data_IF_329195787889
#
_entry.id   IF_329195787889
#
_cell.length_a   1.000
_cell.length_b   1.000
_cell.length_c   1.000
_cell.angle_alpha   90.00
_cell.angle_beta   90.00
_cell.angle_gamma   90.00
#
_symmetry.space_group_name_H-M   'P 1'
#
loop_
_entity.id
_entity.type
_entity.pdbx_description
1 polymer ?
#
# COMPACT_ATOMS: atom_id res chain seq x y z
N UNK A 1 -46.91 21.83 13.51
CA UNK A 1 -45.52 22.69 12.66
C UNK A 1 -44.22 21.26 12.85
N UNK A 2 -44.02 21.26 11.49
CA UNK A 2 -42.62 19.92 11.50
C UNK A 2 -41.59 20.93 10.89
N UNK A 3 -40.42 21.03 12.38
CA UNK A 3 -39.12 21.35 11.58
C UNK A 3 -38.27 20.16 11.41
N UNK A 4 -38.08 21.16 10.02
CA UNK A 4 -36.62 20.10 8.94
C UNK A 4 -35.35 20.71 9.20
N UNK A 5 -34.34 19.86 10.08
CA UNK A 5 -32.79 19.46 10.19
C UNK A 5 -32.42 19.24 9.17
N UNK A 6 -31.70 19.90 8.65
CA UNK A 6 -31.27 20.37 7.46
C UNK A 6 -29.79 19.95 7.73
N UNK A 7 -29.05 18.61 7.95
CA UNK A 7 -27.38 18.81 8.45
C UNK A 7 -26.57 18.64 7.37
N UNK A 8 -25.56 19.63 7.24
CA UNK A 8 -24.66 20.20 6.44
C UNK A 8 -23.59 19.04 6.40
N UNK A 9 -23.29 18.25 5.81
CA UNK A 9 -22.34 17.47 5.83
C UNK A 9 -20.97 18.63 4.93
N UNK A 10 -19.87 19.34 5.91
CA UNK A 10 -18.88 19.82 5.23
C UNK A 10 -17.51 18.57 5.31
N UNK A 11 -17.54 18.11 3.51
CA UNK A 11 -16.94 17.10 3.08
C UNK A 11 -15.58 18.74 3.53
N UNK A 12 -14.41 18.37 3.72
CA UNK A 12 -13.04 18.71 4.07
C UNK A 12 -12.16 17.89 3.38
N UNK A 13 -12.05 18.74 1.94
CA UNK A 13 -10.83 17.85 1.12
C UNK A 13 -9.27 18.70 1.59
N UNK A 14 -8.89 17.76 2.45
CA UNK A 14 -7.81 18.12 2.93
C UNK A 14 -6.74 18.23 1.54
N UNK A 15 -6.25 19.05 0.98
CA UNK A 15 -4.63 19.33 0.26
C UNK A 15 -3.41 18.63 0.97
N UNK A 16 -3.09 17.51 1.42
CA UNK A 16 -1.96 17.53 1.70
C UNK A 16 -0.64 17.48 0.70
N UNK A 17 0.26 18.44 1.10
CA UNK A 17 1.20 18.37 0.06
C UNK A 17 2.53 17.03 0.42
N UNK A 18 2.34 16.59 -0.76
CA UNK A 18 2.94 15.01 -1.40
C UNK A 18 3.84 15.42 -2.35
N UNK A 19 5.52 15.31 -1.51
CA UNK A 19 6.34 15.32 -2.67
C UNK A 19 6.14 13.98 -3.40
N UNK A 20 6.81 13.95 -4.80
CA UNK A 20 6.44 12.81 -5.41
C UNK A 20 7.94 12.58 -5.68
N UNK A 21 8.79 11.67 -5.24
CA UNK A 21 9.66 10.86 -5.95
C UNK A 21 9.39 9.72 -7.25
N UNK A 22 10.10 10.22 -7.79
CA UNK A 22 9.45 9.68 -9.73
C UNK A 22 9.49 8.52 -9.91
N UNK A 23 9.57 7.37 -8.72
CA UNK A 23 9.29 6.06 -8.94
C UNK A 23 8.06 5.19 -8.15
N UNK A 24 6.95 5.96 -7.98
CA UNK A 24 6.36 5.34 -7.06
C UNK A 24 6.26 5.15 -5.65
N UNK A 25 7.12 6.31 -5.28
CA UNK A 25 7.31 6.25 -3.57
C UNK A 25 6.96 8.00 -3.47
N UNK A 26 5.87 8.12 -2.61
CA UNK A 26 5.50 9.11 -2.17
C UNK A 26 5.52 9.82 -0.75
N UNK A 27 6.14 10.95 -0.40
CA UNK A 27 6.46 11.15 1.54
C UNK A 27 5.15 11.61 1.77
N UNK A 28 4.69 11.25 3.06
CA UNK A 28 3.53 12.51 3.65
C UNK A 28 4.14 13.64 4.08
N UNK A 29 3.71 14.44 5.04
CA UNK A 29 4.31 15.32 5.69
C UNK A 29 5.08 14.58 7.22
N UNK A 30 5.90 15.16 7.94
CA UNK A 30 6.62 14.35 9.25
C UNK A 30 5.33 15.27 10.81
N UNK A 31 5.11 14.33 11.02
CA UNK A 31 4.79 14.68 12.33
C UNK A 31 5.15 14.96 13.50
N UNK A 32 5.75 15.49 14.42
CA UNK A 32 6.21 15.25 15.76
C UNK A 32 7.25 16.78 15.63
N UNK A 33 8.55 16.77 16.48
CA UNK A 33 9.40 17.69 16.51
C UNK A 33 11.27 17.28 16.44
N UNK A 34 12.02 17.99 16.11
CA UNK A 34 13.24 18.28 15.45
C UNK A 34 14.09 17.16 16.53
N UNK A 35 14.06 16.44 17.12
CA UNK A 35 14.55 15.77 18.49
C UNK A 35 14.64 14.09 17.95
N UNK A 36 15.85 13.67 18.37
CA UNK A 36 16.02 12.26 18.22
C UNK A 36 17.05 12.62 16.86
N UNK A 37 17.33 10.98 16.70
CA UNK A 37 18.36 10.30 15.40
C UNK A 37 17.58 9.59 14.43
N UNK A 38 17.80 10.93 12.71
CA UNK A 38 17.12 10.26 12.06
C UNK A 38 17.15 8.75 11.20
N UNK A 39 15.99 8.43 11.05
CA UNK A 39 15.65 7.36 10.41
C UNK A 39 15.15 7.33 8.78
N UNK A 40 14.94 6.29 7.83
CA UNK A 40 14.13 6.49 6.62
C UNK A 40 14.24 5.30 5.98
N UNK A 41 12.90 4.87 5.36
CA UNK A 41 12.91 3.57 4.82
C UNK A 41 12.88 4.03 3.08
N UNK A 42 13.00 4.95 2.94
CA UNK A 42 12.49 5.69 1.48
C UNK A 42 13.69 4.59 0.53
N UNK A 43 15.00 4.12 0.55
CA UNK A 43 15.47 3.70 -0.18
C UNK A 43 15.14 1.83 0.00
N UNK A 44 14.71 1.83 1.10
CA UNK A 44 14.21 0.46 1.24
C UNK A 44 12.82 -0.01 0.87
N UNK A 45 11.62 1.08 0.53
CA UNK A 45 10.51 0.81 -0.34
C UNK A 45 10.56 0.55 -1.32
N UNK A 46 9.80 -0.72 -1.92
CA UNK A 46 9.33 -1.00 -3.52
C UNK A 46 8.10 -0.93 -4.00
N UNK A 47 7.73 -0.36 -4.85
CA UNK A 47 6.17 -0.40 -5.17
C UNK A 47 5.99 -1.67 -5.40
N UNK A 48 5.08 -2.10 -5.56
CA UNK A 48 4.22 -3.13 -5.10
C UNK A 48 4.75 -4.17 -4.35
N UNK A 49 5.04 -3.97 -3.25
CA UNK A 49 5.46 -4.73 -1.93
C UNK A 49 4.30 -5.10 -1.27
N UNK A 50 4.21 -6.01 -0.99
CA UNK A 50 3.21 -6.32 0.56
C UNK A 50 3.64 -5.85 1.53
N UNK A 51 2.69 -5.81 2.31
CA UNK A 51 2.19 -5.09 4.37
C UNK A 51 1.71 -6.56 5.00
N UNK A 52 2.95 -7.31 5.56
CA UNK A 52 2.14 -8.61 6.34
C UNK A 52 1.89 -7.95 7.36
N UNK A 53 1.93 -6.95 8.07
CA UNK A 53 1.78 -6.75 9.43
C UNK A 53 2.16 -5.36 10.07
N UNK A 54 1.66 -4.43 11.06
CA UNK A 54 1.78 -3.37 11.17
C UNK A 54 1.90 -3.03 12.57
N UNK A 55 3.02 -2.61 13.47
CA UNK A 55 3.41 -2.51 15.11
C UNK A 55 3.56 -1.55 15.36
N UNK A 56 3.46 -1.79 16.70
CA UNK A 56 3.27 -0.32 17.75
C UNK A 56 3.48 -0.64 18.97
N UNK A 57 4.95 0.12 19.44
CA UNK A 57 5.30 -0.42 20.79
C UNK A 57 5.03 0.82 21.73
N UNK A 58 4.18 0.87 22.53
CA UNK A 58 3.87 2.27 23.23
C UNK A 58 3.74 1.49 24.91
N UNK A 59 3.70 2.72 25.45
CA UNK A 59 3.21 2.96 27.15
C UNK A 59 2.34 4.24 27.12
N UNK A 60 2.75 5.55 27.91
CA UNK A 60 2.22 7.06 27.98
C UNK A 60 2.28 7.27 26.32
N UNK A 61 3.34 6.89 25.74
CA UNK A 61 3.90 7.74 24.69
C UNK A 61 4.32 6.61 23.28
N UNK A 62 4.40 6.92 22.43
CA UNK A 62 5.00 5.75 21.43
C UNK A 62 6.24 5.30 21.50
N UNK A 63 6.91 4.58 21.56
CA UNK A 63 8.38 4.06 21.47
C UNK A 63 8.82 3.26 20.52
N UNK A 64 7.97 2.85 20.00
CA UNK A 64 8.43 2.81 18.12
C UNK A 64 7.11 1.96 17.49
N UNK A 65 7.56 2.65 16.21
CA UNK A 65 6.68 1.55 15.05
C UNK A 65 7.41 0.66 14.18
N UNK A 66 6.90 -0.34 13.46
CA UNK A 66 7.47 -1.31 12.32
C UNK A 66 6.61 -1.61 11.37
N UNK A 67 6.80 -2.18 10.51
CA UNK A 67 6.56 -3.17 9.10
C UNK A 67 6.88 -4.48 9.00
N UNK A 68 6.07 -4.81 9.00
CA UNK A 68 7.16 -6.60 8.19
C UNK A 68 6.34 -6.78 6.86
N UNK A 69 7.48 -6.28 5.43
CA UNK A 69 6.87 -6.36 4.72
C UNK A 69 7.34 -7.70 3.52
N UNK A 70 6.64 -7.69 2.44
CA UNK A 70 7.30 -8.49 1.44
C UNK A 70 7.90 -8.07 -0.02
N UNK A 71 8.78 -7.92 -0.22
CA UNK A 71 8.95 -6.69 -1.80
C UNK A 71 8.88 -7.69 -3.11
N UNK A 72 8.48 -7.50 -4.11
CA UNK A 72 8.46 -7.72 -5.62
C UNK A 72 8.66 -9.57 -5.56
N UNK A 73 9.97 -9.54 -5.05
CA UNK A 73 10.65 -10.26 -5.07
C UNK A 73 10.69 -11.73 -4.19
N UNK A 74 9.46 -11.46 -3.26
CA UNK A 74 9.18 -12.32 -2.12
C UNK A 74 10.24 -12.63 -0.89
N UNK A 75 11.42 -11.10 -0.94
CA UNK A 75 12.20 -11.67 0.22
C UNK A 75 10.99 -10.52 1.57
N UNK A 76 11.21 -11.00 2.63
CA UNK A 76 10.68 -10.96 3.89
C UNK A 76 11.63 -9.50 4.50
N UNK A 77 11.40 -8.41 4.57
CA UNK A 77 11.74 -7.38 5.35
C UNK A 77 11.03 -6.72 6.76
N UNK A 78 11.58 -6.73 8.20
CA UNK A 78 11.59 -6.02 8.94
C UNK A 78 11.92 -4.68 8.98
N UNK A 79 11.21 -3.58 9.21
CA UNK A 79 10.98 -1.78 9.08
C UNK A 79 10.96 -1.88 10.09
N UNK A 80 11.15 -1.55 11.15
CA UNK A 80 11.38 -0.82 12.41
C UNK A 80 12.24 0.34 13.27
N UNK A 81 11.77 0.83 13.60
CA UNK A 81 12.16 2.71 14.41
C UNK A 81 11.84 2.69 15.81
N UNK A 82 12.55 3.00 16.72
CA UNK A 82 12.58 4.02 18.04
C UNK A 82 12.81 2.66 18.76
N UNK A 83 12.70 2.86 20.17
CA UNK A 83 13.24 1.79 21.08
C UNK A 83 12.11 0.27 21.72
N UNK A 84 12.88 -0.32 22.21
CA UNK A 84 12.27 -1.27 23.07
C UNK A 84 11.29 -1.76 24.02
N UNK A 85 11.24 -0.27 24.50
CA UNK A 85 9.99 0.16 25.95
C UNK A 85 8.60 0.17 25.64
N UNK A 86 7.85 -0.50 26.36
CA UNK A 86 6.30 -0.33 26.19
C UNK A 86 5.21 -1.65 25.77
N UNK A 87 4.62 -1.74 25.63
CA UNK A 87 4.08 -2.46 25.18
C UNK A 87 3.87 -2.79 23.48
N UNK A 88 3.91 -4.12 23.03
CA UNK A 88 3.83 -4.44 21.88
C UNK A 88 2.36 -4.85 21.69
N UNK A 89 1.73 -4.26 20.50
CA UNK A 89 0.78 -4.44 19.68
C UNK A 89 0.96 -4.62 17.85
N UNK A 90 0.39 -5.53 17.38
CA UNK A 90 0.51 -5.91 16.00
C UNK A 90 -1.10 -6.01 15.25
N UNK A 91 -0.79 -5.59 14.35
CA UNK A 91 -2.55 -5.51 13.26
C UNK A 91 -1.43 -5.91 12.38
N UNK A 92 -1.97 -7.76 12.23
CA UNK A 92 -1.86 -8.48 11.10
C UNK A 92 -2.80 -8.33 10.07
N UNK A 93 -2.18 -8.08 8.49
CA UNK A 93 -2.99 -7.61 7.62
C UNK A 93 -3.47 -8.81 6.69
N UNK A 94 -4.99 -8.57 6.11
CA UNK A 94 -5.30 -9.89 5.54
C UNK A 94 -4.83 -9.72 3.86
N UNK A 95 -5.43 -11.01 3.04
CA UNK A 95 -5.53 -10.88 1.49
C UNK A 95 -5.96 -9.72 1.62
N UNK A 96 -5.22 -8.61 0.32
CA UNK A 96 -5.77 -7.06 -0.02
C UNK A 96 -5.85 -5.87 1.06
N UNK A 97 -5.42 -6.14 2.18
CA UNK A 97 -5.48 -5.57 3.48
C UNK A 97 -4.92 -4.53 3.23
N UNK A 98 -4.67 -3.24 3.42
CA UNK A 98 -3.57 -1.95 3.11
C UNK A 98 -4.26 -0.85 4.61
N UNK A 99 -3.25 -0.62 4.70
CA UNK A 99 -2.69 0.41 5.60
C UNK A 99 -3.02 2.01 4.65
N UNK A 100 -4.09 2.32 4.83
CA UNK A 100 -4.33 3.83 4.33
C UNK A 100 -4.13 5.10 4.67
N UNK A 101 -4.72 4.82 6.27
CA UNK A 101 -4.62 6.11 6.87
C UNK A 101 -4.08 6.01 8.32
N UNK A 102 -3.33 7.20 8.68
CA UNK A 102 -2.51 7.84 10.41
C UNK A 102 -2.77 8.74 10.43
N UNK A 103 -2.87 8.85 12.29
CA UNK A 103 -3.51 9.90 12.65
C UNK A 103 -2.57 9.64 13.69
N UNK A 104 -1.55 10.92 14.04
CA UNK A 104 -0.83 10.94 15.27
C UNK A 104 -0.68 12.29 15.69
N UNK A 105 -0.49 11.80 17.39
CA UNK A 105 -0.49 13.47 17.99
C UNK A 105 0.99 13.20 18.95
N UNK A 106 1.35 14.78 19.37
CA UNK A 106 2.90 14.91 19.43
C UNK A 106 2.74 16.26 20.81
N UNK A 107 3.96 16.19 21.44
CA UNK A 107 3.87 16.89 22.83
C UNK A 107 5.28 16.75 23.31
N UNK A 108 5.41 17.93 24.28
CA UNK A 108 6.74 17.66 24.93
C UNK A 108 6.80 16.97 25.93
N UNK A 109 8.05 16.23 26.07
CA UNK A 109 8.50 15.76 27.21
C UNK A 109 9.63 15.69 27.89
N UNK A 110 9.87 16.99 28.91
CA UNK A 110 11.06 17.95 29.04
C UNK A 110 11.10 18.62 28.24
N UNK A 111 12.77 18.73 27.89
CA UNK A 111 12.88 19.49 26.78
C UNK A 111 12.38 18.77 25.29
N UNK A 112 12.00 17.43 24.71
CA UNK A 112 12.21 16.51 23.98
C UNK A 112 10.40 16.54 23.23
N UNK A 113 10.37 17.28 22.08
CA UNK A 113 8.94 16.47 21.66
C UNK A 113 9.10 15.06 21.77
N UNK A 114 7.74 14.51 21.39
CA UNK A 114 7.48 13.01 21.33
C UNK A 114 6.11 13.11 20.73
N UNK A 115 6.06 11.81 20.09
CA UNK A 115 5.40 11.36 19.34
C UNK A 115 3.94 10.65 20.57
N UNK A 116 3.17 10.93 21.06
CA UNK A 116 2.35 10.82 22.16
C UNK A 116 1.76 9.48 22.00
N UNK A 117 0.91 9.58 20.89
CA UNK A 117 -0.34 8.63 20.05
C UNK A 117 -0.37 8.64 18.76
N UNK A 118 -0.33 7.42 18.13
CA UNK A 118 -0.60 6.93 16.88
C UNK A 118 -1.99 5.74 16.52
N UNK A 119 -2.37 6.05 15.56
CA UNK A 119 -3.31 5.04 14.79
C UNK A 119 -3.37 5.10 13.37
N UNK A 120 -3.55 3.99 13.05
CA UNK A 120 -3.10 3.39 12.05
C UNK A 120 -4.60 2.82 11.59
N UNK A 121 -5.11 3.01 10.41
CA UNK A 121 -6.21 2.47 10.07
C UNK A 121 -6.08 1.56 8.85
N UNK A 122 -7.27 0.41 8.31
CA UNK A 122 -7.07 -0.05 6.75
C UNK A 122 -7.63 0.32 6.11
N UNK A 123 -7.78 -0.10 4.72
CA UNK A 123 -9.28 -0.12 4.07
C UNK A 123 -10.10 -1.03 4.32
N UNK A 124 -10.19 -2.15 5.00
CA UNK A 124 -11.18 -2.61 5.42
C UNK A 124 -11.73 -2.20 6.93
N UNK A 125 -11.25 -0.58 7.63
CA UNK A 125 -11.92 -0.06 8.83
C UNK A 125 -11.08 -1.00 10.05
N UNK A 126 -10.30 -1.73 9.95
CA UNK A 126 -9.21 -2.25 10.87
C UNK A 126 -7.97 -1.50 11.44
N UNK A 127 -8.15 -1.28 13.18
CA UNK A 127 -7.61 0.19 13.59
C UNK A 127 -5.87 -0.65 14.26
N UNK A 128 -5.16 -0.24 14.53
CA UNK A 128 -4.69 -0.03 15.89
C UNK A 128 -3.71 0.89 16.28
N UNK A 129 -3.58 1.09 17.18
CA UNK A 129 -3.55 2.54 17.71
C UNK A 129 -2.34 2.29 19.50
N UNK A 130 -1.89 2.97 19.61
CA UNK A 130 -0.61 3.08 21.04
C UNK A 130 -0.70 4.61 21.75
N UNK A 131 -0.57 4.94 22.93
CA UNK A 131 -0.06 6.02 23.67
C UNK A 131 -1.37 6.73 23.87
N UNK A 132 -1.02 7.98 24.24
CA UNK A 132 -2.29 8.99 24.64
C UNK A 132 -2.27 10.14 24.05
N UNK A 133 -3.74 10.70 23.53
CA UNK A 133 -3.51 11.33 22.43
C UNK A 133 -3.51 13.14 23.25
N UNK A 134 -3.03 14.02 22.67
CA UNK A 134 -3.09 15.21 22.79
C UNK A 134 -3.61 16.26 21.73
N UNK A 135 -2.70 17.40 22.17
CA UNK A 135 -3.85 18.59 21.11
C UNK A 135 -3.65 18.86 19.71
N UNK A 136 -2.30 18.69 19.81
CA UNK A 136 -1.47 18.29 18.39
C UNK A 136 -1.15 17.50 17.92
N UNK A 137 -2.25 17.56 16.46
CA UNK A 137 -2.76 16.08 16.19
C UNK A 137 -2.04 16.58 14.59
N UNK A 138 -1.76 15.34 13.40
CA UNK A 138 -1.49 15.23 12.52
C UNK A 138 -2.24 14.19 11.85
N UNK A 139 -2.47 14.20 10.49
CA UNK A 139 -3.42 12.74 9.84
C UNK A 139 -3.32 12.73 8.38
N UNK A 140 -2.84 11.80 7.84
CA UNK A 140 -2.65 11.72 6.28
C UNK A 140 -3.44 10.09 6.14
N UNK A 141 -3.24 10.02 4.74
CA UNK A 141 -4.19 9.13 3.91
C UNK A 141 -3.75 9.15 2.85
N UNK A 142 -3.01 7.56 2.38
CA UNK A 142 -2.90 6.74 1.14
C UNK A 142 -3.57 7.64 -0.06
N UNK A 143 -2.98 8.26 -0.96
CA UNK A 143 -3.46 8.75 -2.29
C UNK A 143 -4.23 7.48 -2.74
N UNK A 144 -4.55 8.02 -4.54
CA UNK A 144 -5.38 6.69 -5.01
C UNK A 144 -4.45 5.67 -5.43
N UNK A 145 -4.14 4.28 -5.40
CA UNK A 145 -3.45 3.53 -5.44
C UNK A 145 -2.34 3.39 -4.85
N UNK A 146 -2.32 3.76 -3.44
CA UNK A 146 -0.78 3.83 -2.53
C UNK A 146 -1.21 3.36 -1.27
N UNK A 147 -0.12 2.39 -0.88
CA UNK A 147 -0.63 2.41 0.73
C UNK A 147 0.90 2.19 1.87
N UNK A 148 0.36 2.33 2.54
CA UNK A 148 1.78 2.45 3.66
C UNK A 148 2.94 1.54 3.35
N UNK A 149 3.83 2.07 2.80
CA UNK A 149 5.22 1.10 2.33
C UNK A 149 6.33 1.57 3.56
N UNK A 150 6.43 2.33 4.30
CA UNK A 150 7.36 2.37 5.50
C UNK A 150 7.21 3.63 6.18
N UNK A 151 8.46 4.31 6.80
CA UNK A 151 8.12 5.64 7.63
C UNK A 151 9.77 6.42 7.41
N UNK A 152 9.98 7.49 7.69
CA UNK A 152 11.02 7.93 8.01
C UNK A 152 10.58 9.45 9.12
N UNK A 153 11.97 9.83 10.02
CA UNK A 153 11.80 10.74 10.80
C UNK A 153 12.76 10.57 12.01
N UNK A 154 12.13 10.94 13.09
CA UNK A 154 13.61 10.50 13.95
C UNK A 154 12.66 9.98 15.09
N UNK A 155 14.14 9.21 16.08
CA UNK A 155 13.73 8.69 17.66
C UNK A 155 14.64 8.11 18.27
N UNK A 156 14.95 7.73 19.31
CA UNK A 156 15.70 7.07 20.39
C UNK A 156 14.64 6.21 21.00
N UNK A 157 14.84 6.43 22.28
CA UNK A 157 14.33 5.15 23.18
C UNK A 157 12.76 5.73 22.72
N UNK A 158 11.90 6.48 22.71
CA UNK A 158 10.64 6.86 21.94
C UNK A 158 10.69 7.28 20.59
N UNK A 159 10.13 7.46 20.09
CA UNK A 159 9.86 7.91 18.95
C UNK A 159 9.41 9.33 18.99
N UNK A 160 10.24 10.47 18.10
CA UNK A 160 10.13 12.01 18.26
C UNK A 160 9.89 12.58 17.12
N UNK A 161 9.77 11.70 15.95
CA UNK A 161 8.97 12.44 14.92
C UNK A 161 8.59 11.42 14.38
N UNK A 162 7.54 11.45 12.61
CA UNK A 162 6.94 10.15 12.46
C UNK A 162 6.60 10.77 10.62
N UNK A 163 6.98 10.50 9.39
CA UNK A 163 6.38 11.05 8.41
C UNK A 163 6.20 9.56 8.06
N UNK A 164 5.29 9.25 6.62
CA UNK A 164 4.87 8.29 6.09
C UNK A 164 5.77 7.82 5.01
N UNK A 165 6.33 6.76 4.52
CA UNK A 165 6.61 6.40 2.60
C UNK A 165 5.14 5.47 2.32
N UNK A 166 4.40 6.28 1.00
CA UNK A 166 3.75 5.67 0.93
C UNK A 166 3.77 5.55 -0.90
N UNK A 167 4.20 3.78 -0.57
CA UNK A 167 4.29 2.98 -1.74
C UNK A 167 3.46 2.79 -3.03
N UNK A 168 3.33 3.01 -4.03
CA UNK A 168 2.33 2.69 -5.06
C UNK A 168 2.18 1.13 -4.94
N UNK A 169 0.43 0.47 -5.18
CA UNK A 169 0.36 -0.61 -5.21
C UNK A 169 0.43 -1.74 -6.87
N UNK A 170 0.42 -2.89 -6.65
CA UNK A 170 1.15 -2.95 -7.60
C UNK A 170 -0.34 -3.24 -8.49
N UNK A 171 -0.44 -2.84 -9.88
CA UNK A 171 -1.46 -3.08 -10.26
C UNK A 171 -1.70 -4.61 -10.76
N UNK A 172 -3.13 -4.93 -10.31
CA UNK A 172 -3.46 -5.99 -10.78
C UNK A 172 -3.37 -6.13 -12.07
N UNK A 173 -2.89 -7.12 -13.12
CA UNK A 173 -3.15 -6.68 -14.89
C UNK A 173 -4.21 -6.33 -14.78
N UNK A 174 -4.31 -5.46 -16.07
CA UNK A 174 -5.48 -4.94 -16.63
C UNK A 174 -5.85 -6.60 -17.25
N UNK A 175 -6.97 -6.70 -17.28
CA UNK A 175 -7.74 -8.13 -18.10
C UNK A 175 -8.45 -7.25 -18.97
N UNK A 176 -7.77 -6.97 -20.20
CA UNK A 176 -8.17 -6.12 -21.26
C UNK A 176 -8.79 -7.35 -21.89
N UNK A 177 -10.15 -6.99 -21.15
CA UNK A 177 -11.14 -7.92 -21.86
C UNK A 177 -12.53 -6.66 -22.13
N UNK A 178 -11.88 -6.54 -23.49
CA UNK A 178 -12.51 -5.60 -24.29
C UNK A 178 -12.91 -6.48 -25.47
N UNK A 179 -13.50 -7.25 -25.31
CA UNK A 179 -14.76 -7.95 -26.12
C UNK A 179 -14.54 -7.98 -28.13
N UNK A 180 -14.07 -8.68 -28.63
CA UNK A 180 -14.28 -9.20 -29.90
C UNK A 180 -15.83 -8.80 -29.97
N UNK A 181 -15.47 -7.00 -30.73
CA UNK A 181 -17.11 -6.91 -31.85
C UNK A 181 -16.45 -7.29 -33.48
N UNK A 182 -17.23 -8.71 -33.85
CA UNK A 182 -17.08 -8.64 -34.89
C UNK A 182 -17.82 -8.20 -35.83
N UNK A 183 -17.18 -7.13 -36.63
CA UNK A 183 -17.91 -6.46 -37.67
C UNK A 183 -17.53 -7.27 -38.99
N UNK A 184 -18.17 -8.10 -39.26
CA UNK A 184 -18.71 -8.90 -40.40
C UNK A 184 -18.71 -6.74 -41.83
N UNK A 185 -17.50 -6.96 -42.50
CA UNK A 185 -17.36 -6.61 -43.76
C UNK A 185 -17.07 -7.62 -44.68
N UNK A 186 -18.15 -7.82 -45.63
CA UNK A 186 -17.97 -8.39 -47.02
C UNK A 186 -17.54 -7.65 -47.83
N UNK A 187 -17.43 -8.67 -49.17
CA UNK A 187 -17.30 -8.00 -50.68
C UNK A 187 -15.44 -8.09 -51.10
N UNK A 188 -14.71 -8.51 -52.10
CA UNK A 188 -15.59 -9.12 -53.07
C UNK A 188 -14.04 -9.94 -53.89
N UNK A 189 -14.75 -10.95 -54.61
CA UNK A 189 -14.10 -10.96 -55.92
C UNK A 189 -13.24 -12.83 -56.34
N UNK A 190 -13.88 -13.31 -56.78
CA UNK A 190 -13.50 -14.66 -57.63
C UNK A 190 -12.05 -14.75 -58.54
N UNK A 191 -11.49 -15.84 -58.26
CA UNK A 191 -11.08 -16.18 -59.28
C UNK A 191 -11.11 -18.07 -59.65
N UNK A 192 -11.69 -18.38 -60.54
CA UNK A 192 -11.72 -19.66 -60.83
C UNK A 192 -10.20 -19.74 -61.65
N UNK A 193 -9.88 -21.41 -61.22
CA UNK A 193 -9.63 -22.40 -62.03
C UNK A 193 -8.71 -23.75 -61.95
N UNK A 194 -9.55 -24.68 -61.88
CA UNK A 194 -9.11 -25.97 -62.92
C UNK A 194 -9.00 -27.12 -61.84
N UNK A 195 -9.76 -28.44 -62.29
CA UNK A 195 -9.62 -29.49 -61.77
C UNK A 195 -8.40 -30.42 -62.18
N UNK A 196 -7.61 -31.37 -61.16
CA UNK A 196 -7.31 -32.40 -61.59
C UNK A 196 -7.73 -33.49 -60.64
N UNK A 197 -8.61 -34.50 -61.07
CA UNK A 197 -9.04 -35.88 -60.23
C UNK A 197 -7.46 -36.62 -60.24
N UNK A 198 -6.48 -36.89 -59.24
CA UNK A 198 -6.29 -38.45 -59.40
C UNK A 198 -6.21 -39.26 -58.05
N UNK A 199 -6.95 -40.51 -58.38
CA UNK A 199 -7.32 -41.28 -57.04
C UNK A 199 -5.77 -42.06 -56.48
N UNK A 200 -6.11 -42.70 -55.40
CA UNK A 200 -4.85 -43.42 -54.83
C UNK A 200 -3.67 -43.17 -54.21
N UNK A 201 -3.61 -43.95 -52.63
CA UNK A 201 -3.70 -45.05 -52.36
C UNK A 201 -3.74 -45.66 -51.00
N UNK A 202 -4.48 -46.87 -50.49
CA UNK A 202 -4.05 -47.23 -48.92
C UNK A 202 -2.56 -47.84 -49.07
N UNK A 203 -2.10 -47.42 -47.84
CA UNK A 203 -2.04 -49.03 -47.04
C UNK A 203 -1.24 -48.38 -45.21
N UNK A 204 -1.50 -49.94 -44.65
CA UNK A 204 -1.22 -50.01 -43.28
C UNK A 204 0.36 -50.43 -43.06
N UNK A 205 0.90 -49.52 -42.05
CA UNK A 205 2.16 -50.19 -41.35
C UNK A 205 1.88 -49.72 -39.56
N UNK A 206 1.59 -51.15 -39.11
CA UNK A 206 2.24 -51.52 -37.69
C UNK A 206 3.75 -51.20 -37.24
N UNK A 207 4.27 -50.71 -36.35
CA UNK A 207 4.61 -51.70 -35.35
C UNK A 207 6.19 -51.01 -34.42
N UNK A 208 5.22 -51.27 -32.98
CA UNK A 208 6.99 -51.62 -31.95
C UNK A 208 7.83 -50.08 -31.87
N UNK A 209 7.63 -50.60 -30.59
CA UNK A 209 8.70 -50.38 -29.12
C UNK A 209 10.48 -50.09 -29.73
N UNK A 210 11.18 -49.64 -28.69
CA UNK A 210 11.99 -50.22 -27.83
C UNK A 210 12.71 -49.14 -27.53
N UNK A 211 13.03 -48.76 -25.94
CA UNK A 211 14.31 -48.10 -25.24
C UNK A 211 13.53 -47.08 -24.09
#
# INVERSE_FOLDING_TARGET
MKFFFQVLALSATMTHGVAALDDGVLLSEAFGGPHGTKYSDVDLVVPGQTVQSIMIRSGERVNGVGLDITDTSGMPTILYHGGRGGTLKTLELGPDERITGVEAHWGEKGDHTRIKFIKFVTNNNKTVSGGRPTKNIGKDSAPKGYQLGGFYGTCGKELDSVGLVWARIKADGDDDDDDDDDDDDDDDEDYTSDASVSDSDSSSGQAASTY
#
